data_IF_861982417004
#
_entry.id   IF_861982417004
#
_cell.length_a   1.000
_cell.length_b   1.000
_cell.length_c   1.000
_cell.angle_alpha   90.00
_cell.angle_beta   90.00
_cell.angle_gamma   90.00
#
_symmetry.space_group_name_H-M   'P 1'
#
loop_
_entity.id
_entity.type
_entity.pdbx_description
1 polymer ?
#
# COMPACT_ATOMS: atom_id res chain seq x y z
N UNK A 1 -20.01 -13.13 19.85
CA UNK A 1 -19.68 -11.79 19.81
C UNK A 1 -18.25 -11.62 20.03
N UNK A 2 -17.15 -11.34 18.81
CA UNK A 2 -16.44 -11.13 18.93
C UNK A 2 -15.97 -10.05 20.33
N UNK A 3 -15.62 -10.14 21.31
CA UNK A 3 -15.11 -8.64 21.94
C UNK A 3 -14.24 -8.15 21.58
N UNK A 4 -14.30 -7.29 20.99
CA UNK A 4 -13.04 -6.21 20.04
C UNK A 4 -12.69 -5.06 21.18
N UNK A 5 -11.45 -6.02 22.63
CA UNK A 5 -10.92 -5.12 23.15
C UNK A 5 -10.80 -3.73 22.71
N UNK A 6 -11.12 -2.76 23.64
CA UNK A 6 -10.89 -1.73 22.85
C UNK A 6 -9.33 -1.41 22.84
N UNK A 7 -8.89 -0.90 21.38
CA UNK A 7 -7.13 -0.63 21.61
C UNK A 7 -6.81 1.02 21.98
N UNK A 8 -6.36 1.33 22.54
CA UNK A 8 -5.67 2.07 23.74
C UNK A 8 -5.28 3.48 22.53
N UNK A 9 -5.20 4.23 22.35
CA UNK A 9 -4.72 5.01 21.78
C UNK A 9 -3.23 5.12 20.79
N UNK A 10 -2.59 4.92 22.00
CA UNK A 10 -0.42 5.08 21.83
C UNK A 10 -0.38 3.95 20.78
N UNK A 11 -0.89 2.96 20.84
CA UNK A 11 -1.34 1.48 20.48
C UNK A 11 -1.38 1.83 18.85
N UNK A 12 -2.97 2.82 18.55
CA UNK A 12 -3.09 2.94 17.06
C UNK A 12 -2.45 4.09 16.47
N UNK A 13 -1.76 4.62 17.10
CA UNK A 13 -0.90 5.73 16.60
C UNK A 13 0.37 4.89 16.16
N UNK A 14 1.12 4.20 17.05
CA UNK A 14 2.09 3.31 17.06
C UNK A 14 1.85 2.49 15.19
N UNK A 15 0.56 1.82 15.43
CA UNK A 15 0.56 1.02 14.40
C UNK A 15 -0.21 1.98 13.19
N UNK A 16 -0.53 3.26 13.30
CA UNK A 16 -0.67 4.28 12.20
C UNK A 16 1.02 4.68 11.58
N UNK A 17 1.54 5.12 12.12
CA UNK A 17 3.25 5.32 11.75
C UNK A 17 4.27 3.68 11.03
N UNK A 18 3.62 2.40 11.73
CA UNK A 18 4.03 1.96 10.78
C UNK A 18 3.56 1.35 9.48
N UNK A 19 2.50 1.62 9.38
CA UNK A 19 1.34 1.69 7.95
C UNK A 19 1.95 2.45 7.22
N UNK A 20 2.54 3.81 7.62
CA UNK A 20 2.82 4.77 7.23
C UNK A 20 4.06 4.90 6.34
N UNK A 21 5.09 4.34 7.02
CA UNK A 21 6.30 3.65 6.63
C UNK A 21 6.33 2.90 5.61
N UNK A 22 4.83 1.73 5.62
CA UNK A 22 4.53 0.51 4.52
C UNK A 22 3.94 1.18 3.79
N UNK A 23 3.28 2.22 3.45
CA UNK A 23 2.16 3.11 2.78
C UNK A 23 3.47 3.76 1.55
N UNK A 24 4.18 3.86 2.14
CA UNK A 24 5.09 5.19 1.56
C UNK A 24 6.43 3.81 0.54
N UNK A 25 6.92 3.01 1.52
CA UNK A 25 7.17 2.42 0.46
C UNK A 25 6.70 1.52 -1.01
N UNK A 26 5.25 1.31 -0.59
CA UNK A 26 4.72 0.75 -1.69
C UNK A 26 4.54 2.42 -3.08
N UNK A 27 4.33 3.10 -2.55
CA UNK A 27 4.06 4.27 -3.61
C UNK A 27 5.51 4.64 -4.52
N UNK A 28 6.85 4.47 -3.53
CA UNK A 28 8.40 4.63 -4.06
C UNK A 28 8.47 3.52 -5.17
N UNK A 29 7.77 2.01 -5.04
CA UNK A 29 7.84 1.23 -5.84
C UNK A 29 6.73 1.48 -6.73
N UNK A 30 5.74 2.28 -6.87
CA UNK A 30 4.42 2.66 -8.32
C UNK A 30 5.41 3.70 -8.72
N UNK A 31 6.36 4.34 -8.40
CA UNK A 31 6.93 5.51 -8.89
C UNK A 31 8.51 4.91 -10.09
N UNK A 32 8.94 3.45 -9.19
CA UNK A 32 10.11 2.68 -10.13
C UNK A 32 9.06 1.77 -11.56
N UNK A 33 7.99 1.08 -10.41
CA UNK A 33 7.12 0.54 -11.63
C UNK A 33 6.84 1.54 -12.86
N UNK A 34 6.41 2.67 -12.61
CA UNK A 34 6.10 2.97 -13.71
C UNK A 34 6.87 4.14 -14.45
N UNK A 35 8.27 4.49 -13.82
CA UNK A 35 9.87 4.45 -15.30
C UNK A 35 9.83 3.33 -15.39
N UNK A 36 10.20 2.03 -14.99
CA UNK A 36 10.48 0.87 -15.68
C UNK A 36 9.59 0.35 -16.85
N UNK A 37 8.78 0.46 -16.60
CA UNK A 37 7.50 0.35 -17.79
C UNK A 37 7.54 1.58 -18.80
N UNK A 38 7.84 2.53 -18.91
CA UNK A 38 8.06 3.28 -19.69
C UNK A 38 9.44 3.49 -20.67
N UNK A 39 10.63 3.21 -19.97
CA UNK A 39 12.06 2.30 -20.30
C UNK A 39 11.74 1.31 -20.95
N UNK A 40 10.70 -0.16 -20.78
CA UNK A 40 10.63 -0.96 -21.69
C UNK A 40 10.32 -1.00 -22.99
N UNK A 41 10.56 -2.08 -23.71
CA UNK A 41 10.28 -1.27 -25.42
C UNK A 41 9.06 -2.68 -25.32
N UNK A 42 9.70 -3.84 -25.02
CA UNK A 42 8.92 -5.05 -25.30
C UNK A 42 7.04 -5.16 -25.01
N UNK A 43 6.23 -5.52 -25.26
CA UNK A 43 5.00 -5.56 -25.10
C UNK A 43 4.70 -6.39 -24.20
N UNK A 44 5.34 -7.83 -23.48
CA UNK A 44 5.19 -8.79 -23.00
C UNK A 44 5.96 -8.75 -21.64
N UNK A 45 7.08 -7.41 -21.88
CA UNK A 45 7.46 -7.15 -20.62
C UNK A 45 6.55 -6.03 -19.87
N UNK A 46 5.93 -5.18 -20.64
CA UNK A 46 5.10 -4.14 -20.31
C UNK A 46 3.95 -4.36 -19.84
N UNK A 47 3.18 -5.58 -20.50
CA UNK A 47 2.45 -6.18 -19.80
C UNK A 47 2.33 -6.88 -18.02
N UNK A 48 3.84 -7.06 -17.85
CA UNK A 48 3.71 -7.83 -16.79
C UNK A 48 4.12 -6.64 -15.80
N UNK A 49 4.86 -5.21 -16.33
CA UNK A 49 4.39 -4.39 -15.41
C UNK A 49 3.46 -3.56 -15.03
N UNK A 50 2.28 -3.64 -16.23
CA UNK A 50 1.01 -3.39 -15.98
C UNK A 50 0.21 -4.20 -14.83
N UNK A 51 0.53 -5.46 -14.69
CA UNK A 51 -0.03 -6.17 -13.42
C UNK A 51 0.85 -5.99 -12.92
N UNK A 52 2.09 -5.86 -12.60
CA UNK A 52 2.59 -5.65 -10.97
C UNK A 52 1.97 -4.12 -10.51
N UNK A 53 1.95 -3.10 -11.67
CA UNK A 53 1.65 -1.77 -10.98
C UNK A 53 0.02 -2.10 -10.28
N UNK A 54 -1.23 -2.97 -11.04
CA UNK A 54 -2.14 -2.97 -10.55
C UNK A 54 -1.86 -3.87 -8.84
N UNK A 55 -1.32 -4.05 -9.12
CA UNK A 55 -1.57 -5.41 -7.93
C UNK A 55 -0.70 -4.43 -6.41
N UNK A 56 0.57 -3.97 -6.84
CA UNK A 56 1.10 -2.66 -6.08
C UNK A 56 -0.18 -1.42 -5.87
N UNK A 57 -1.23 -0.76 -6.45
CA UNK A 57 -2.00 -0.41 -6.21
C UNK A 57 -3.30 -0.83 -5.16
N UNK A 58 -3.94 -2.07 -5.40
CA UNK A 58 -4.72 -2.75 -4.73
C UNK A 58 -3.66 -2.79 -3.15
N UNK A 59 -3.04 -3.28 -2.89
CA UNK A 59 -1.97 -3.17 -1.64
C UNK A 59 -1.79 -1.51 -1.08
N UNK A 60 -1.73 -0.64 -1.66
CA UNK A 60 -1.71 0.95 -1.36
C UNK A 60 -3.20 0.96 -0.73
N UNK A 61 -4.34 0.68 -1.73
CA UNK A 61 -5.65 0.87 -0.91
C UNK A 61 -6.00 0.15 0.04
N UNK A 62 -5.79 -1.14 0.04
CA UNK A 62 -5.91 -2.21 1.37
C UNK A 62 -5.45 -1.46 2.50
N UNK A 63 -4.12 -1.05 2.73
CA UNK A 63 -3.48 -0.27 3.41
C UNK A 63 -3.89 1.09 4.13
N UNK A 64 -4.58 1.73 3.15
CA UNK A 64 -5.41 3.37 3.04
C UNK A 64 -6.16 2.77 3.71
N UNK A 65 -7.56 1.91 3.16
CA UNK A 65 -8.50 1.65 3.94
C UNK A 65 -8.91 1.03 5.46
N UNK A 66 -7.52 -0.02 5.69
CA UNK A 66 -7.13 0.03 7.13
C UNK A 66 -6.99 0.74 7.73
N UNK A 67 -6.14 1.33 7.74
CA UNK A 67 -5.70 3.11 8.19
C UNK A 67 -7.39 3.61 9.02
N UNK A 68 -7.65 4.08 7.55
CA UNK A 68 -9.12 5.11 7.96
C UNK A 68 -9.72 4.49 9.15
N UNK A 69 -10.51 3.01 8.67
CA UNK A 69 -11.16 1.89 9.49
C UNK A 69 -10.55 1.60 11.10
N UNK A 70 -9.50 1.29 11.23
CA UNK A 70 -8.97 0.59 12.35
C UNK A 70 -8.05 1.70 12.88
N UNK A 71 -7.52 2.81 12.32
CA UNK A 71 -6.21 3.94 13.33
C UNK A 71 -7.02 5.25 13.58
N UNK A 72 -8.32 5.44 12.67
CA UNK A 72 -8.81 7.02 12.77
C UNK A 72 -7.97 7.30 12.08
N UNK A 73 -7.54 7.76 10.85
CA UNK A 73 -6.54 8.37 9.97
C UNK A 73 -8.16 9.45 9.47
#
# INVERSE_FOLDING_TARGET
MRNLKRIERPTKNAMRARLEKVLQQYQDIDLIISQFHRETEHDDYRRFWDEIQRNNNELIQQISRYMVVRCNR
#
